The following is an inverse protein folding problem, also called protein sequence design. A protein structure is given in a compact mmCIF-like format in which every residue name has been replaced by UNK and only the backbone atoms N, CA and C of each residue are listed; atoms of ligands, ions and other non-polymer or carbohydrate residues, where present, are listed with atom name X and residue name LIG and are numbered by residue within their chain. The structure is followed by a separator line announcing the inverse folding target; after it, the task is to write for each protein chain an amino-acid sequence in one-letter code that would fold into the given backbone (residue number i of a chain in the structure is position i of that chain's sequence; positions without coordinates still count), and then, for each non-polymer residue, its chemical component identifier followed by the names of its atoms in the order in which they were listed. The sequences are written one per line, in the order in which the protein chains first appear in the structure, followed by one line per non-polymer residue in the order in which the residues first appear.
data_IF_094574994645
#
_entry.id   IF_094574994645
#
_cell.length_a   1.000
_cell.length_b   1.000
_cell.length_c   1.000
_cell.angle_alpha   90.00
_cell.angle_beta   90.00
_cell.angle_gamma   90.00
#
_symmetry.space_group_name_H-M   'P 1'
#
loop_
_entity.id
_entity.type
_entity.pdbx_description
1 polymer ?
#
# COMPACT_ATOMS: atom_id res chain seq x y z
N UNK A 1 -16.73 -31.55 -22.24
CA UNK A 1 -16.76 -32.61 -20.61
C UNK A 1 -15.90 -31.90 -19.93
N UNK A 2 -14.49 -31.86 -20.31
CA UNK A 2 -13.93 -31.37 -18.81
C UNK A 2 -13.81 -29.94 -18.48
N UNK A 3 -14.01 -29.24 -19.40
CA UNK A 3 -14.66 -27.19 -19.13
C UNK A 3 -15.88 -27.48 -18.44
N UNK A 4 -17.27 -28.26 -18.26
CA UNK A 4 -18.25 -28.24 -17.87
C UNK A 4 -18.03 -28.90 -16.28
N UNK A 5 -17.29 -30.17 -16.04
CA UNK A 5 -16.64 -30.46 -15.03
C UNK A 5 -15.87 -29.33 -13.75
N UNK A 6 -15.07 -28.34 -14.51
CA UNK A 6 -14.18 -27.70 -14.05
C UNK A 6 -15.16 -26.71 -13.28
N UNK A 7 -16.50 -26.02 -14.43
CA UNK A 7 -17.70 -25.74 -13.80
C UNK A 7 -18.13 -25.63 -13.26
N UNK A 8 -18.21 -27.27 -12.46
CA UNK A 8 -19.30 -27.40 -11.88
C UNK A 8 -18.73 -27.60 -10.37
N UNK A 9 -17.33 -27.95 -10.36
CA UNK A 9 -15.84 -28.15 -9.16
C UNK A 9 -16.14 -27.12 -8.64
N UNK A 10 -15.89 -25.71 -9.50
CA UNK A 10 -16.22 -24.52 -8.50
C UNK A 10 -17.51 -23.94 -8.43
N UNK A 11 -18.28 -24.26 -8.74
CA UNK A 11 -19.62 -24.24 -8.04
C UNK A 11 -19.82 -24.93 -6.88
N UNK A 12 -19.64 -26.12 -6.88
CA UNK A 12 -19.43 -26.80 -5.18
C UNK A 12 -18.45 -26.22 -4.52
N UNK A 13 -17.28 -25.52 -5.14
CA UNK A 13 -16.11 -25.08 -3.84
C UNK A 13 -16.83 -23.26 -3.57
N UNK A 14 -17.44 -23.05 -4.17
CA UNK A 14 -17.94 -21.56 -3.92
C UNK A 14 -19.30 -22.15 -3.02
N UNK A 15 -20.26 -22.67 -3.51
CA UNK A 15 -21.30 -23.38 -2.24
C UNK A 15 -20.40 -23.56 -0.96
N UNK A 16 -19.74 -24.43 -1.13
CA UNK A 16 -19.50 -24.71 0.42
C UNK A 16 -18.97 -23.59 1.01
N UNK A 17 -17.65 -22.72 0.31
CA UNK A 17 -17.31 -21.59 1.41
C UNK A 17 -17.98 -20.58 1.53
N UNK A 18 -19.45 -20.08 0.71
CA UNK A 18 -20.53 -19.22 0.71
C UNK A 18 -21.76 -19.73 2.29
N UNK A 19 -21.46 -21.14 2.19
CA UNK A 19 -22.55 -21.90 3.54
C UNK A 19 -22.10 -21.33 4.65
N UNK A 20 -20.61 -21.35 4.84
CA UNK A 20 -19.84 -20.79 6.25
C UNK A 20 -20.27 -19.54 6.51
N UNK A 21 -20.14 -18.63 5.77
CA UNK A 21 -20.29 -17.22 5.61
C UNK A 21 -21.24 -16.98 6.24
N UNK A 22 -22.42 -17.61 6.26
CA UNK A 22 -23.95 -17.08 7.08
C UNK A 22 -24.41 -17.06 8.33
N UNK A 23 -23.15 -17.55 9.34
CA UNK A 23 -22.96 -17.43 10.40
C UNK A 23 -22.11 -15.77 11.34
N UNK A 24 -21.66 -15.19 10.47
CA UNK A 24 -21.55 -13.58 10.75
C UNK A 24 -22.56 -12.90 11.54
N UNK A 25 -22.55 -12.54 12.60
CA UNK A 25 -23.31 -11.67 13.60
C UNK A 25 -24.45 -10.59 12.80
N UNK A 26 -24.87 -10.16 12.55
CA UNK A 26 -26.12 -8.73 12.26
C UNK A 26 -24.92 -7.41 12.19
N UNK A 27 -24.59 -7.10 11.16
CA UNK A 27 -23.69 -5.79 10.97
C UNK A 27 -22.52 -5.98 10.38
N UNK A 28 -21.94 -7.40 9.79
CA UNK A 28 -21.10 -7.15 9.36
C UNK A 28 -21.05 -7.31 7.75
N UNK A 29 -19.81 -6.72 7.44
CA UNK A 29 -19.62 -6.14 6.04
C UNK A 29 -19.65 -7.39 5.00
N UNK A 30 -20.85 -8.09 4.71
CA UNK A 30 -20.87 -9.24 3.66
C UNK A 30 -20.05 -8.76 2.19
N UNK A 31 -18.95 -9.05 2.14
CA UNK A 31 -18.21 -8.60 0.75
C UNK A 31 -17.86 -10.25 0.44
N UNK A 32 -18.06 -10.19 -1.04
CA UNK A 32 -17.74 -11.71 -2.08
C UNK A 32 -16.56 -11.30 -2.77
N UNK A 33 -15.73 -12.36 -2.76
CA UNK A 33 -14.48 -12.44 -3.99
C UNK A 33 -15.27 -12.04 -5.03
N UNK A 34 -16.27 -11.13 -6.00
CA UNK A 34 -16.93 -11.11 -6.58
C UNK A 34 -16.62 -9.76 -6.84
N UNK A 35 -16.34 -9.10 -5.47
CA UNK A 35 -16.86 -7.43 -5.27
C UNK A 35 -15.31 -6.97 -5.06
N UNK A 36 -14.08 -7.54 -4.97
CA UNK A 36 -13.04 -7.69 -5.42
C UNK A 36 -11.96 -7.56 -6.62
N UNK A 37 -13.14 -8.14 -7.83
CA UNK A 37 -12.60 -8.04 -8.99
C UNK A 37 -12.54 -7.09 -9.83
N UNK A 38 -11.29 -6.64 -10.22
CA UNK A 38 -10.93 -5.14 -11.09
C UNK A 38 -12.23 -5.23 -12.47
N UNK A 39 -12.79 -4.23 -12.99
CA UNK A 39 -13.20 -4.12 -14.21
C UNK A 39 -11.83 -4.24 -15.12
N UNK A 40 -12.24 -5.68 -16.86
CA UNK A 40 -11.22 -5.51 -17.55
C UNK A 40 -10.10 -4.26 -17.71
N UNK A 41 -10.97 -2.78 -18.20
CA UNK A 41 -10.25 -1.85 -18.34
C UNK A 41 -10.09 -0.95 -17.52
N UNK A 42 -9.38 -0.84 -16.49
CA UNK A 42 -8.79 -0.46 -15.36
C UNK A 42 -7.48 0.07 -15.01
N UNK A 43 -7.15 1.10 -14.46
CA UNK A 43 -6.02 2.02 -13.95
C UNK A 43 -6.83 2.19 -12.21
N UNK A 44 -5.71 2.11 -11.35
CA UNK A 44 -5.86 2.21 -9.86
C UNK A 44 -5.86 3.64 -9.53
N UNK A 45 -5.40 4.51 -10.81
CA UNK A 45 -5.39 6.35 -10.43
C UNK A 45 -6.74 6.45 -10.82
N UNK A 46 -7.90 5.57 -11.40
CA UNK A 46 -9.48 5.83 -11.47
C UNK A 46 -10.00 6.48 -10.41
N UNK A 47 -9.44 5.60 -8.91
CA UNK A 47 -9.87 5.68 -7.82
C UNK A 47 -9.54 6.96 -7.32
N UNK A 48 -8.61 7.77 -7.55
CA UNK A 48 -8.23 8.50 -7.06
C UNK A 48 -8.71 9.67 -8.04
N UNK A 49 -8.96 9.14 -9.24
CA UNK A 49 -9.17 10.91 -10.13
C UNK A 49 -11.00 10.87 -10.27
N UNK A 50 -11.86 10.17 -9.71
CA UNK A 50 -13.17 10.37 -9.48
C UNK A 50 -13.30 11.51 -7.90
N UNK A 51 -12.24 11.70 -7.39
CA UNK A 51 -12.66 12.19 -6.27
C UNK A 51 -12.12 13.81 -6.63
N UNK A 52 -11.71 14.29 -8.22
CA UNK A 52 -10.74 15.84 -8.69
C UNK A 52 -12.16 16.51 -8.76
N UNK A 53 -12.88 16.65 -7.49
CA UNK A 53 -14.02 17.25 -7.95
C UNK A 53 -13.89 18.55 -6.87
N UNK A 54 -14.10 20.54 -7.05
CA UNK A 54 -14.15 21.15 -6.77
C UNK A 54 -12.69 21.52 -5.81
N UNK A 55 -12.59 22.16 -4.46
CA UNK A 55 -11.94 22.27 -3.61
C UNK A 55 -11.16 21.25 -2.76
N UNK A 56 -12.06 20.32 -2.55
CA UNK A 56 -11.82 18.54 -2.08
C UNK A 56 -10.13 18.50 -1.47
N UNK A 57 -9.49 18.63 -0.48
CA UNK A 57 -8.30 17.97 0.11
C UNK A 57 -7.77 17.14 0.01
N UNK A 58 -6.88 16.69 -1.15
CA UNK A 58 -6.22 15.69 -1.20
C UNK A 58 -5.29 15.31 -0.11
N UNK A 59 -4.13 16.20 0.18
CA UNK A 59 -2.92 16.35 1.09
C UNK A 59 -2.80 17.21 1.81
N UNK A 60 -2.21 17.10 3.07
CA UNK A 60 -2.17 18.24 3.94
C UNK A 60 -1.14 18.04 4.64
N UNK A 61 -0.11 18.83 4.53
CA UNK A 61 1.89 18.31 4.42
C UNK A 61 2.24 19.52 5.73
N UNK A 62 2.54 18.71 6.72
CA UNK A 62 3.28 19.54 7.55
C UNK A 62 4.81 19.40 7.71
N UNK A 63 5.35 20.47 7.38
CA UNK A 63 6.64 20.81 7.06
C UNK A 63 7.88 21.04 8.60
N UNK A 64 8.65 20.41 9.18
CA UNK A 64 9.40 20.24 9.77
C UNK A 64 9.43 22.05 11.08
N UNK A 65 9.56 23.33 9.94
CA UNK A 65 8.98 24.37 9.92
C UNK A 65 7.93 24.68 10.57
N UNK A 66 6.74 24.18 10.95
CA UNK A 66 5.44 24.55 11.19
C UNK A 66 4.57 24.68 9.79
N UNK A 67 5.34 24.75 8.61
CA UNK A 67 4.61 25.58 7.69
C UNK A 67 3.74 23.90 7.13
N UNK A 68 2.24 24.48 6.69
CA UNK A 68 1.03 23.97 6.05
C UNK A 68 1.08 24.02 5.24
N UNK A 69 1.13 22.83 4.08
CA UNK A 69 0.95 23.11 2.78
C UNK A 69 -0.43 22.32 2.76
N UNK A 70 -1.66 22.82 1.88
CA UNK A 70 -2.67 22.06 1.51
C UNK A 70 -2.48 21.85 0.14
N UNK A 71 -2.89 20.78 -0.47
CA UNK A 71 -3.07 20.24 -2.29
C UNK A 71 -4.80 19.92 -2.18
N UNK A 72 -5.07 20.47 -2.99
CA UNK A 72 -6.69 19.76 -3.16
C UNK A 72 -6.69 18.72 -4.53
N UNK A 73 -7.45 17.52 -4.67
CA UNK A 73 -7.09 16.69 -5.48
C UNK A 73 -7.83 17.15 -7.23
N UNK A 74 -7.75 18.27 -7.40
CA UNK A 74 -8.03 18.94 -8.70
C UNK A 74 -6.38 19.43 -9.02
N UNK A 75 -5.57 20.11 -7.90
CA UNK A 75 -3.94 20.48 -8.11
C UNK A 75 -3.67 18.72 -8.75
N UNK A 76 -3.87 18.13 -7.63
CA UNK A 76 -3.12 16.84 -7.46
C UNK A 76 -3.01 16.51 -8.63
N UNK A 77 -4.11 16.14 -9.19
CA UNK A 77 -4.30 15.23 -10.56
C UNK A 77 -3.44 16.57 -11.79
N UNK A 78 -3.74 17.58 -11.75
CA UNK A 78 -3.12 18.52 -12.71
C UNK A 78 -1.85 18.24 -12.95
N UNK A 79 -1.27 18.42 -11.58
CA UNK A 79 0.46 18.22 -11.23
C UNK A 79 0.96 16.69 -11.85
N UNK A 80 0.13 16.19 -11.38
CA UNK A 80 0.47 14.53 -11.98
C UNK A 80 0.52 14.20 -13.80
N UNK A 81 -1.01 15.00 -14.48
CA UNK A 81 -0.80 15.09 -15.55
C UNK A 81 0.55 15.95 -16.05
N UNK A 82 0.81 17.11 -15.74
CA UNK A 82 2.00 17.39 -15.88
C UNK A 82 3.69 16.48 -15.68
N UNK A 83 3.06 15.97 -14.70
CA UNK A 83 4.30 15.05 -14.54
C UNK A 83 4.66 13.80 -15.74
N UNK A 84 3.04 13.22 -15.91
CA UNK A 84 3.07 12.12 -17.21
C UNK A 84 3.43 12.40 -18.47
N UNK A 85 3.12 13.67 -19.07
CA UNK A 85 3.57 14.32 -19.88
C UNK A 85 4.97 14.52 -19.92
N UNK A 86 5.86 14.39 -19.17
CA UNK A 86 7.47 14.42 -19.24
C UNK A 86 7.93 13.18 -19.51
N UNK A 87 6.88 12.57 -18.74
CA UNK A 87 7.12 10.70 -18.80
C UNK A 87 7.02 10.70 -20.36
N UNK A 88 6.11 10.43 -21.22
CA UNK A 88 5.49 10.57 -22.38
C UNK A 88 6.58 11.04 -23.41
N UNK A 89 6.72 12.62 -22.90
CA UNK A 89 7.94 13.25 -24.04
C UNK A 89 9.26 12.50 -23.70
N UNK A 90 9.76 11.75 -22.69
CA UNK A 90 10.90 11.60 -22.32
C UNK A 90 10.85 10.11 -23.29
N UNK A 91 9.64 9.71 -24.08
CA UNK A 91 10.19 8.32 -24.98
C UNK A 91 9.60 6.83 -23.62
N UNK A 92 9.53 7.06 -22.97
CA UNK A 92 8.61 6.29 -22.22
C UNK A 92 7.29 5.42 -22.62
N UNK A 93 7.40 4.09 -22.52
CA UNK A 93 6.48 3.33 -23.20
C UNK A 93 5.37 2.89 -22.03
N UNK A 94 4.32 2.21 -22.56
CA UNK A 94 3.49 1.28 -21.60
C UNK A 94 4.05 0.01 -21.22
N UNK A 95 4.19 0.08 -19.99
CA UNK A 95 5.14 -0.98 -19.13
C UNK A 95 6.49 -1.26 -18.97
N UNK A 96 6.87 0.22 -19.36
CA UNK A 96 8.44 0.54 -18.91
C UNK A 96 8.29 0.24 -17.43
N UNK A 97 9.46 0.36 -16.78
CA UNK A 97 10.02 0.08 -15.20
C UNK A 97 10.34 1.31 -15.12
N UNK A 98 9.78 2.01 -13.60
CA UNK A 98 10.38 3.40 -13.14
C UNK A 98 10.69 2.77 -11.99
N UNK A 99 11.76 3.10 -11.43
CA UNK A 99 12.60 3.17 -9.66
C UNK A 99 12.22 4.80 -9.52
N UNK A 100 11.30 4.06 -8.52
CA UNK A 100 11.43 6.05 -7.71
C UNK A 100 11.67 5.50 -6.39
N UNK A 101 12.36 6.82 -5.81
CA UNK A 101 13.43 6.93 -4.81
C UNK A 101 12.58 8.38 -4.32
N UNK A 102 12.11 8.95 -3.49
CA UNK A 102 11.48 10.33 -3.11
C UNK A 102 11.05 9.84 -2.16
N UNK A 103 11.30 11.11 -1.50
CA UNK A 103 10.83 10.51 0.51
C UNK A 103 9.68 11.32 0.78
N UNK A 104 8.76 11.35 1.86
CA UNK A 104 7.54 11.56 2.03
C UNK A 104 7.21 13.28 1.51
N UNK A 105 6.64 13.67 0.56
CA UNK A 105 6.63 14.68 -0.15
C UNK A 105 5.07 15.38 -1.49
N UNK A 106 4.59 15.94 -1.59
CA UNK A 106 3.93 15.99 -2.74
C UNK A 106 4.18 15.43 -3.91
N UNK A 107 5.63 15.32 -4.35
CA UNK A 107 6.18 15.21 -5.37
C UNK A 107 6.31 13.66 -5.25
N UNK A 108 6.40 12.84 -4.40
CA UNK A 108 6.20 11.36 -4.30
C UNK A 108 5.10 10.64 -4.95
N UNK A 109 3.71 11.84 -4.11
CA UNK A 109 2.43 11.13 -5.05
C UNK A 109 2.12 11.62 -6.76
N UNK A 110 2.76 12.94 -6.85
CA UNK A 110 2.33 13.22 -7.97
C UNK A 110 3.17 12.48 -9.24
N UNK A 111 4.61 11.67 -8.82
CA UNK A 111 4.99 11.05 -9.56
C UNK A 111 5.06 9.48 -9.31
N UNK A 112 4.17 8.81 -8.37
CA UNK A 112 3.18 7.93 -8.46
C UNK A 112 2.26 8.03 -9.25
N UNK A 113 1.48 8.75 -9.19
CA UNK A 113 -0.13 9.11 -10.03
C UNK A 113 0.46 9.33 -11.61
N UNK A 114 1.68 9.87 -12.12
CA UNK A 114 1.77 10.57 -13.47
C UNK A 114 2.64 9.13 -13.70
N UNK A 115 3.24 8.65 -13.43
CA UNK A 115 4.28 7.17 -13.58
C UNK A 115 2.72 6.18 -14.25
N UNK A 116 1.66 6.28 -12.87
CA UNK A 116 0.80 5.01 -13.21
C UNK A 116 -0.26 5.45 -14.53
N UNK A 117 -0.10 6.74 -14.56
CA UNK A 117 -1.15 7.35 -15.31
C UNK A 117 -0.29 7.56 -16.81
N UNK A 118 0.61 7.38 -17.00
CA UNK A 118 1.78 7.38 -18.28
C UNK A 118 1.77 5.94 -18.50
N UNK A 119 1.09 4.73 -18.09
CA UNK A 119 1.48 3.29 -17.73
C UNK A 119 2.89 2.65 -17.35
N UNK A 120 3.16 3.37 -16.94
CA UNK A 120 4.92 2.88 -16.06
C UNK A 120 4.35 1.96 -14.87
N UNK A 121 5.15 1.10 -14.82
CA UNK A 121 5.48 -0.16 -13.74
C UNK A 121 6.41 0.75 -13.09
N UNK A 122 6.25 0.54 -11.15
CA UNK A 122 6.31 1.39 -10.28
C UNK A 122 7.66 0.46 -9.43
N UNK A 123 9.49 0.75 -9.21
CA UNK A 123 9.78 -0.36 -8.43
C UNK A 123 9.70 1.29 -6.94
N UNK A 124 8.85 1.14 -5.70
CA UNK A 124 8.78 1.66 -4.25
C UNK A 124 10.17 1.55 -4.42
N UNK A 125 11.22 2.84 -4.14
CA UNK A 125 12.57 2.33 -3.44
C UNK A 125 12.86 3.40 -2.52
N UNK A 126 13.44 2.71 -1.07
CA UNK A 126 13.80 3.43 0.19
C UNK A 126 14.76 4.16 0.13
N UNK A 127 15.05 5.40 0.64
CA UNK A 127 16.35 6.44 0.34
C UNK A 127 17.51 5.19 1.48
N UNK A 128 16.66 4.07 1.62
CA UNK A 128 18.39 3.34 3.13
C UNK A 128 18.87 2.72 1.58
N UNK A 129 18.34 2.39 0.54
CA UNK A 129 19.25 1.80 -0.49
C UNK A 129 20.26 2.23 -1.07
N UNK A 130 21.24 1.05 -1.09
CA UNK A 130 22.71 1.51 -1.56
C UNK A 130 22.86 1.38 -3.04
N UNK A 131 24.20 1.94 -3.91
CA UNK A 131 24.14 1.91 -5.01
C UNK A 131 24.34 0.44 -5.53
N UNK A 132 24.92 -0.92 -4.51
CA UNK A 132 24.79 -1.87 -5.16
C UNK A 132 22.88 -2.47 -5.08
N UNK A 133 22.12 -2.40 -4.06
CA UNK A 133 20.58 -2.59 -4.09
C UNK A 133 20.02 -1.97 -5.25
N UNK A 134 20.65 -0.86 -5.24
CA UNK A 134 19.55 -0.09 -7.04
C UNK A 134 20.27 -0.41 -8.00
N UNK A 135 21.63 -0.85 -8.35
CA UNK A 135 22.11 -1.77 -9.81
C UNK A 135 21.45 -2.62 -9.67
N UNK A 136 20.98 -3.14 -8.52
CA UNK A 136 20.20 -4.88 -8.65
C UNK A 136 18.81 -4.55 -9.43
N UNK A 137 18.14 -4.05 -8.86
CA UNK A 137 16.30 -3.82 -9.22
C UNK A 137 16.79 -3.17 -10.19
N UNK A 138 17.18 -2.25 -10.92
CA UNK A 138 17.71 -1.90 -12.02
C UNK A 138 18.07 -2.42 -13.42
N UNK A 139 18.72 -3.64 -13.19
CA UNK A 139 19.19 -4.86 -13.69
C UNK A 139 17.81 -5.95 -14.12
N UNK A 140 17.57 -6.11 -12.97
CA UNK A 140 16.55 -7.23 -12.73
C UNK A 140 15.58 -7.04 -13.02
N UNK A 141 14.83 -5.94 -13.03
CA UNK A 141 13.91 -5.65 -13.50
C UNK A 141 13.65 -4.73 -14.90
N UNK A 142 14.79 -4.34 -15.43
CA UNK A 142 15.14 -4.08 -16.63
C UNK A 142 14.51 -2.20 -16.90
N UNK A 143 14.76 -1.90 -15.76
CA UNK A 143 14.60 -0.39 -15.30
C UNK A 143 14.79 0.28 -16.69
N UNK A 144 13.87 1.40 -16.93
CA UNK A 144 14.31 2.06 -18.10
C UNK A 144 14.39 3.72 -17.45
N UNK A 145 13.67 4.04 -16.78
CA UNK A 145 14.12 4.74 -15.48
C UNK A 145 13.87 5.77 -14.37
N UNK A 146 14.61 6.23 -14.02
CA UNK A 146 14.73 6.69 -12.33
C UNK A 146 13.93 8.04 -11.84
N UNK A 147 13.60 8.01 -10.72
CA UNK A 147 13.02 9.51 -10.19
C UNK A 147 13.78 9.31 -9.13
N UNK A 148 14.30 10.01 -8.70
CA UNK A 148 15.44 10.35 -7.52
C UNK A 148 15.20 11.51 -6.55
N UNK A 149 15.08 11.61 -5.43
CA UNK A 149 15.49 13.38 -4.62
C UNK A 149 16.83 13.78 -4.82
N UNK A 150 17.12 14.65 -4.82
CA UNK A 150 18.22 15.43 -4.60
C UNK A 150 19.24 15.24 -3.59
N UNK A 151 18.98 14.75 -2.06
CA UNK A 151 19.42 14.38 -1.38
C UNK A 151 20.48 12.73 -1.62
N UNK A 152 19.51 11.91 -2.75
CA UNK A 152 19.53 10.84 -2.62
C UNK A 152 20.54 9.99 -4.18
N UNK A 153 20.81 11.35 -4.67
CA UNK A 153 21.08 11.38 -6.09
C UNK A 153 22.99 10.82 -6.12
N UNK A 154 23.60 11.20 -5.06
CA UNK A 154 24.87 10.30 -4.72
C UNK A 154 25.15 8.98 -4.59
N UNK A 155 24.26 8.38 -4.17
CA UNK A 155 24.16 7.10 -4.05
C UNK A 155 23.70 6.15 -5.50
N UNK A 156 23.93 7.01 -6.64
CA UNK A 156 23.78 6.76 -7.83
C UNK A 156 25.14 7.03 -8.44
N UNK A 157 26.17 7.66 -8.03
CA UNK A 157 27.34 7.56 -8.75
C UNK A 157 27.87 6.56 -8.60
N UNK A 158 28.22 5.34 -7.92
CA UNK A 158 28.57 3.98 -8.06
C UNK A 158 27.36 2.81 -8.44
N UNK A 159 26.53 3.25 -9.09
CA UNK A 159 25.50 2.31 -9.68
C UNK A 159 26.00 2.17 -11.20
N UNK A 160 26.36 1.19 -11.89
CA UNK A 160 26.68 0.74 -13.32
C UNK A 160 26.14 0.84 -14.54
N UNK A 161 24.43 0.49 -14.14
CA UNK A 161 23.61 0.41 -15.17
C UNK A 161 23.02 1.38 -15.67
N UNK A 162 23.26 2.74 -15.49
CA UNK A 162 22.70 4.11 -15.20
C UNK A 162 22.38 4.07 -17.09
N UNK A 163 23.48 3.98 -18.11
CA UNK A 163 23.58 4.39 -19.39
C UNK A 163 22.16 3.85 -20.18
N UNK A 164 22.15 5.23 -20.34
CA UNK A 164 20.69 4.81 -21.17
C UNK A 164 19.07 5.24 -20.65
N UNK A 165 19.22 4.93 -19.27
CA UNK A 165 18.24 5.53 -18.64
C UNK A 165 17.59 7.08 -18.70
N UNK A 166 16.29 7.15 -18.82
CA UNK A 166 15.76 8.49 -18.51
C UNK A 166 16.33 8.92 -16.79
N UNK A 167 16.82 9.87 -16.20
CA UNK A 167 17.33 10.26 -15.05
C UNK A 167 16.14 11.25 -14.71
N UNK A 168 15.58 11.37 -13.58
CA UNK A 168 15.19 12.52 -13.39
C UNK A 168 15.29 12.84 -11.92
N UNK A 169 15.19 14.12 -11.14
CA UNK A 169 15.16 14.17 -10.20
C UNK A 169 14.76 15.26 -9.39
N UNK A 170 14.05 14.96 -8.32
CA UNK A 170 13.30 16.29 -7.42
C UNK A 170 13.85 16.91 -6.80
N UNK A 171 14.30 18.01 -7.43
CA UNK A 171 15.16 19.29 -6.41
C UNK A 171 16.01 19.90 -7.28
N UNK A 172 17.25 20.44 -6.77
CA UNK A 172 18.34 20.98 -7.43
C UNK A 172 18.90 19.72 -8.37
N UNK A 173 18.38 19.58 -10.46
CA UNK A 173 19.51 19.34 -11.17
C UNK A 173 20.87 19.09 -11.60
N UNK A 174 21.86 18.25 -11.63
CA UNK A 174 23.16 18.30 -12.35
C UNK A 174 23.06 17.32 -12.87
N UNK A 175 23.97 17.69 -14.57
CA UNK A 175 23.91 16.60 -15.23
C UNK A 175 24.26 15.23 -14.53
N UNK A 176 24.10 13.86 -15.14
CA UNK A 176 22.86 13.99 -16.67
C UNK A 176 21.52 13.96 -16.14
N UNK A 177 21.24 13.85 -14.87
CA UNK A 177 19.59 14.04 -13.81
C UNK A 177 18.88 15.46 -14.58
N UNK A 178 17.53 15.53 -15.20
CA UNK A 178 16.50 16.10 -15.77
C UNK A 178 16.06 16.49 -14.31
N UNK A 179 15.85 17.91 -14.23
CA UNK A 179 14.92 18.88 -13.07
C UNK A 179 13.85 18.21 -13.27
N UNK A 180 12.71 17.18 -12.86
CA UNK A 180 11.39 16.54 -12.84
C UNK A 180 10.78 17.61 -13.13
N UNK A 181 10.39 18.71 -11.94
CA UNK A 181 8.86 19.62 -11.77
C UNK A 181 9.33 20.55 -11.91
N UNK A 182 10.67 21.53 -12.62
CA UNK A 182 11.08 22.09 -13.35
C UNK A 182 10.48 21.89 -15.12
N UNK A 183 10.95 20.78 -15.66
CA UNK A 183 10.58 19.91 -16.81
C UNK A 183 8.72 19.85 -17.15
N UNK A 184 8.20 20.23 -15.46
CA UNK A 184 6.77 19.65 -15.64
C UNK A 184 6.21 20.80 -15.73
N UNK A 185 6.38 22.06 -15.49
CA UNK A 185 5.53 23.62 -14.71
C UNK A 185 5.16 23.75 -16.44
N UNK A 186 5.58 23.71 -17.27
CA UNK A 186 4.86 24.24 -18.46
C UNK A 186 4.28 22.92 -19.54
N UNK A 187 4.06 21.79 -18.91
CA UNK A 187 3.73 20.84 -19.37
C UNK A 187 2.00 21.27 -19.51
N UNK A 188 1.37 20.65 -20.22
CA UNK A 188 -0.60 20.37 -19.95
C UNK A 188 -0.50 19.99 -18.84
N UNK A 189 -2.16 20.88 -17.72
CA UNK A 189 -2.55 20.17 -16.70
C UNK A 189 -3.54 19.12 -17.17
N UNK A 190 -3.35 18.74 -18.38
CA UNK A 190 -4.72 17.60 -18.99
C UNK A 190 -3.45 16.36 -19.67
N UNK A 191 -4.08 15.14 -19.46
CA UNK A 191 -3.39 14.22 -19.92
C UNK A 191 -4.33 13.17 -20.24
N UNK A 192 -4.37 12.39 -21.11
CA UNK A 192 -5.11 10.95 -21.69
C UNK A 192 -4.72 9.93 -21.26
N UNK A 193 -5.09 9.50 -19.95
CA UNK A 193 -3.90 8.44 -19.45
C UNK A 193 -3.83 7.46 -20.40
N UNK A 194 -2.86 6.57 -20.43
CA UNK A 194 -2.78 5.36 -21.21
C UNK A 194 -3.41 3.87 -20.78
N UNK A 195 -4.16 3.52 -21.92
CA UNK A 195 -5.53 2.63 -20.88
C UNK A 195 -4.48 1.40 -20.66
N UNK A 196 -5.03 0.89 -19.58
CA UNK A 196 -4.74 0.03 -18.75
C UNK A 196 -5.41 -1.06 -18.78
N UNK A 197 -5.30 -2.78 -18.71
CA UNK A 197 -6.01 -3.54 -18.15
C UNK A 197 -5.83 -3.62 -16.63
N UNK A 198 -6.57 -4.67 -16.13
CA UNK A 198 -6.61 -4.63 -14.60
C UNK A 198 -5.29 -5.87 -14.34
N UNK A 199 -5.38 -6.20 -15.27
CA UNK A 199 -3.64 -7.42 -15.15
C UNK A 199 -2.50 -6.64 -15.40
N UNK A 200 -2.69 -5.89 -15.82
CA UNK A 200 -1.28 -5.23 -16.40
C UNK A 200 -0.39 -4.41 -14.92
N UNK A 201 0.99 -4.39 -14.79
CA UNK A 201 1.90 -4.83 -13.94
C UNK A 201 1.49 -3.31 -13.35
N UNK A 202 1.31 -2.89 -12.02
CA UNK A 202 1.50 -1.75 -11.73
C UNK A 202 3.08 -1.32 -10.94
N UNK A 203 3.22 -2.11 -10.22
CA UNK A 203 4.32 -2.33 -8.84
C UNK A 203 4.90 -3.37 -8.82
N UNK A 204 6.16 -2.99 -8.82
CA UNK A 204 7.04 -3.94 -8.26
C UNK A 204 7.52 -4.02 -7.05
N UNK A 205 7.32 -4.89 -5.94
CA UNK A 205 7.66 -4.97 -4.87
C UNK A 205 9.21 -5.32 -4.33
N UNK A 206 9.81 -4.78 -3.96
CA UNK A 206 11.15 -5.42 -3.37
C UNK A 206 11.09 -6.17 -1.96
N UNK A 207 11.56 -7.27 -1.39
CA UNK A 207 11.77 -7.70 -0.26
C UNK A 207 13.24 -8.43 0.11
N UNK A 208 13.37 -8.49 1.38
CA UNK A 208 14.74 -9.00 1.68
C UNK A 208 14.46 -10.42 1.22
N UNK A 209 15.11 -11.17 0.38
CA UNK A 209 15.07 -12.57 0.58
C UNK A 209 15.98 -13.07 1.69
N UNK A 210 15.38 -14.27 2.18
CA UNK A 210 16.06 -15.32 3.63
C UNK A 210 17.24 -15.79 2.49
N UNK A 211 17.38 -15.95 1.11
CA UNK A 211 18.26 -16.83 0.72
C UNK A 211 19.81 -15.76 -0.10
N UNK A 212 19.52 -14.65 0.06
CA UNK A 212 20.33 -14.45 -1.28
C UNK A 212 20.08 -12.91 -1.66
N UNK A 213 19.84 -12.48 -2.79
CA UNK A 213 19.12 -11.69 -3.66
C UNK A 213 17.63 -11.06 -3.14
N UNK A 214 17.14 -9.88 -3.44
CA UNK A 214 16.00 -9.25 -2.94
C UNK A 214 14.86 -9.78 -3.89
N UNK A 215 13.97 -10.35 -3.79
CA UNK A 215 12.66 -10.96 -4.82
C UNK A 215 11.89 -9.36 -4.87
N UNK A 216 11.28 -9.96 -6.27
CA UNK A 216 10.04 -9.02 -6.25
C UNK A 216 8.83 -9.83 -6.27
N UNK A 217 7.94 -8.81 -5.74
CA UNK A 217 6.58 -9.31 -5.79
C UNK A 217 5.70 -8.56 -6.68
N UNK A 218 5.15 -9.14 -7.72
CA UNK A 218 4.20 -8.32 -8.87
C UNK A 218 2.80 -8.22 -8.43
N UNK A 219 2.43 -6.70 -8.51
CA UNK A 219 1.61 -6.34 -8.34
C UNK A 219 0.65 -5.50 -9.80
N UNK A 220 -0.38 -6.29 -10.33
CA UNK A 220 -1.31 -5.02 -11.06
C UNK A 220 -1.82 -4.44 -10.42
N UNK A 221 -3.04 -3.90 -11.29
CA UNK A 221 -3.92 -2.64 -11.60
C UNK A 221 -5.10 -3.60 -10.25
N UNK A 222 -5.64 -4.75 -10.76
CA UNK A 222 -6.36 -5.36 -10.02
C UNK A 222 -6.32 -5.81 -8.47
N UNK A 223 -4.71 -5.55 -8.12
CA UNK A 223 -4.40 -6.03 -6.64
C UNK A 223 -4.94 -4.50 -5.88
N UNK A 224 -4.92 -3.23 -6.48
CA UNK A 224 -4.90 -1.81 -5.73
C UNK A 224 -7.09 -2.07 -5.86
N UNK A 225 -7.68 -2.34 -6.97
CA UNK A 225 -8.69 -2.77 -6.58
C UNK A 225 -9.71 -3.27 -5.39
N UNK A 226 -8.87 -4.56 -5.35
CA UNK A 226 -9.34 -5.69 -4.14
C UNK A 226 -8.34 -4.81 -2.85
N UNK A 227 -7.48 -3.98 -2.41
CA UNK A 227 -6.87 -3.82 -1.73
C UNK A 227 -7.99 -2.54 -0.76
N UNK A 228 -7.97 -1.50 -2.06
CA UNK A 228 -9.41 -0.61 -1.60
C UNK A 228 -10.90 -0.62 -1.04
N UNK A 229 -11.08 -2.22 -1.13
CA UNK A 229 -12.60 -2.50 -0.89
C UNK A 229 -12.03 -3.49 0.49
N UNK A 230 -10.94 -4.40 0.60
CA UNK A 230 -10.92 -4.83 1.95
C UNK A 230 -10.47 -4.16 2.72
N UNK A 231 -9.08 -3.88 2.59
CA UNK A 231 -7.94 -2.95 3.64
C UNK A 231 -8.33 -1.77 4.17
N UNK A 232 -8.83 -0.51 3.09
CA UNK A 232 -9.27 0.73 3.33
C UNK A 232 -10.69 1.04 4.27
N UNK A 233 -10.82 -0.24 3.64
CA UNK A 233 -12.82 -0.37 3.79
C UNK A 233 -12.66 -0.44 5.16
N UNK A 234 -12.35 -2.01 4.97
CA UNK A 234 -12.74 -2.97 6.25
C UNK A 234 -11.80 -2.80 7.89
N UNK A 235 -10.24 -2.56 7.22
CA UNK A 235 -9.53 -2.64 8.65
C UNK A 235 -9.04 -0.99 8.93
N UNK A 236 -8.36 0.00 7.96
CA UNK A 236 -8.21 0.96 8.49
C UNK A 236 -9.46 1.88 8.73
N UNK A 237 -10.72 1.22 7.94
CA UNK A 237 -12.23 2.25 8.50
C UNK A 237 -11.81 3.67 7.54
N UNK A 238 -11.50 3.66 7.15
CA UNK A 238 -11.46 5.16 6.10
C UNK A 238 -12.63 5.87 5.42
N UNK A 239 -13.19 6.56 6.07
CA UNK A 239 -14.34 7.47 5.07
C UNK A 239 -13.85 8.59 4.55
N UNK A 240 -14.85 9.01 3.41
CA UNK A 240 -14.53 10.07 2.66
C UNK A 240 -14.86 11.16 3.21
N UNK A 241 -13.59 12.23 3.30
CA UNK A 241 -13.63 13.36 3.57
C UNK A 241 -12.58 12.96 4.89
N UNK A 242 -12.35 12.33 6.41
CA UNK A 242 -11.53 11.73 6.78
C UNK A 242 -10.30 12.40 6.12
N UNK A 243 -9.29 12.68 7.80
CA UNK A 243 -7.96 12.52 7.72
C UNK A 243 -6.73 11.96 8.26
N UNK A 244 -6.25 11.41 7.22
CA UNK A 244 -6.19 10.30 7.50
C UNK A 244 -4.42 10.39 7.41
N UNK A 245 -3.92 10.10 8.50
CA UNK A 245 -2.59 9.56 8.93
C UNK A 245 -1.94 8.45 9.03
N UNK A 246 -1.39 7.78 7.79
CA UNK A 246 -0.38 6.56 7.78
C UNK A 246 0.99 7.03 7.45
N UNK A 247 1.90 6.26 8.89
CA UNK A 247 3.40 6.77 9.01
C UNK A 247 4.43 6.26 8.18
N UNK A 248 4.18 5.24 6.94
CA UNK A 248 4.76 4.42 6.39
C UNK A 248 5.56 5.57 5.51
N UNK A 249 6.31 5.18 5.07
CA UNK A 249 7.43 6.19 4.16
C UNK A 249 7.16 5.34 2.96
N UNK A 250 7.77 6.97 1.73
CA UNK A 250 7.93 5.83 0.13
C UNK A 250 8.78 4.91 0.16
N UNK A 251 8.66 4.44 -1.13
CA UNK A 251 9.77 3.07 -1.01
C UNK A 251 9.46 2.04 -0.38
N UNK A 252 8.58 1.46 0.53
CA UNK A 252 7.83 0.28 0.95
C UNK A 252 6.60 0.34 0.08
N UNK A 253 6.32 -0.98 0.16
CA UNK A 253 4.84 -1.63 -0.26
C UNK A 253 3.44 -0.65 0.67
N UNK A 254 3.65 -0.70 2.27
CA UNK A 254 3.16 -0.22 3.45
C UNK A 254 2.83 1.20 3.35
N UNK A 255 3.36 2.13 2.36
CA UNK A 255 3.10 3.53 2.08
C UNK A 255 2.47 3.20 0.85
N UNK A 256 1.97 2.20 -0.12
CA UNK A 256 1.21 2.19 -1.25
C UNK A 256 -0.01 1.95 -0.50
N UNK A 257 -0.03 1.27 0.07
CA UNK A 257 -1.50 0.80 0.78
C UNK A 257 -1.98 1.54 1.56
N UNK A 258 -1.10 2.51 2.84
CA UNK A 258 -1.84 3.38 3.39
C UNK A 258 -1.79 4.69 3.13
N UNK A 259 -0.90 5.78 3.39
CA UNK A 259 -0.93 6.78 3.06
C UNK A 259 -1.05 7.04 1.38
N UNK A 260 -0.94 6.10 0.43
CA UNK A 260 -1.34 6.65 -1.04
C UNK A 260 -2.87 5.61 -1.21
N UNK A 261 -2.87 4.91 -1.46
CA UNK A 261 -4.33 4.33 -2.17
C UNK A 261 -5.43 4.67 -1.10
N UNK A 262 -5.18 3.88 0.23
CA UNK A 262 -6.14 3.91 1.34
C UNK A 262 -6.87 5.60 1.87
N UNK A 263 -5.83 6.34 1.47
CA UNK A 263 -6.12 7.76 1.43
C UNK A 263 -6.98 8.33 0.82
N UNK A 264 -6.13 8.55 -0.75
CA UNK A 264 -6.56 9.16 -1.77
C UNK A 264 -7.86 8.21 -2.46
N UNK A 265 -7.49 6.68 -2.39
CA UNK A 265 -8.72 6.09 -3.15
C UNK A 265 -9.91 6.37 -2.83
N UNK A 266 -10.14 6.61 -1.23
CA UNK A 266 -11.33 6.52 -0.47
C UNK A 266 -11.80 7.90 -0.73
N UNK A 267 -11.36 8.96 -1.06
CA UNK A 267 -11.42 10.72 -1.40
C UNK A 267 -11.10 10.71 0.28
N UNK A 268 -10.31 10.64 1.37
CA UNK A 268 -9.75 11.22 2.34
C UNK A 268 -8.65 12.47 2.23
N UNK A 269 -8.51 12.63 2.90
CA UNK A 269 -7.23 14.07 2.81
C UNK A 269 -6.02 13.09 3.69
N UNK A 270 -5.01 12.92 2.81
CA UNK A 270 -3.41 12.52 3.77
C UNK A 270 -3.03 13.37 3.69
N UNK A 271 -2.64 13.00 5.28
CA UNK A 271 -1.96 13.68 6.15
C UNK A 271 -0.62 13.40 6.00
N UNK A 272 0.44 14.38 5.81
CA UNK A 272 2.06 13.77 5.36
C UNK A 272 2.83 14.67 6.36
N UNK A 273 3.43 13.94 7.67
CA UNK A 273 4.52 14.94 8.65
C UNK A 273 5.69 14.75 8.07
N UNK A 274 6.67 15.67 7.48
CA UNK A 274 7.87 15.37 6.79
C UNK A 274 8.85 15.57 8.08
N UNK A 275 8.57 15.57 9.43
CA UNK A 275 9.35 15.70 10.49
C UNK A 275 9.59 14.30 10.96
N UNK A 276 10.80 14.09 11.87
CA UNK A 276 11.10 13.08 12.60
C UNK A 276 9.51 12.52 13.29
N UNK A 277 9.94 11.07 13.97
CA UNK A 277 9.06 10.34 14.52
C UNK A 277 9.74 11.01 16.21
N UNK A 278 8.15 11.55 17.03
CA UNK A 278 8.72 11.67 18.37
C UNK A 278 7.28 11.87 18.98
N UNK A 279 7.35 10.88 20.35
CA UNK A 279 5.72 10.62 20.46
C UNK A 279 4.57 11.93 21.22
N UNK A 280 5.51 12.97 21.39
CA UNK A 280 4.57 14.02 22.44
C UNK A 280 4.05 14.62 21.01
N UNK A 281 5.21 14.87 19.87
CA UNK A 281 4.77 15.97 18.63
C UNK A 281 3.78 15.06 17.97
N UNK A 282 3.44 13.84 18.07
CA UNK A 282 2.73 12.94 17.13
C UNK A 282 1.32 13.10 17.85
N UNK A 283 1.14 12.98 19.18
CA UNK A 283 -0.48 12.79 20.31
C UNK A 283 -0.78 14.62 19.54
N UNK A 284 0.27 15.77 19.51
CA UNK A 284 0.08 16.71 19.47
C UNK A 284 -0.54 17.30 18.07
N UNK A 285 0.04 16.81 16.58
CA UNK A 285 -0.26 16.66 15.63
C UNK A 285 -1.44 16.03 14.94
N UNK A 286 -1.90 14.93 15.87
CA UNK A 286 -3.09 14.42 15.75
C UNK A 286 -4.28 15.12 16.58
N UNK A 287 -3.92 15.87 17.57
CA UNK A 287 -5.08 16.68 18.13
C UNK A 287 -5.25 18.16 17.16
N UNK A 288 -4.16 19.09 16.91
CA UNK A 288 -4.03 19.89 15.93
C UNK A 288 -4.84 19.74 14.68
N UNK A 289 -4.30 18.69 14.24
CA UNK A 289 -4.49 18.58 12.47
C UNK A 289 -6.08 17.46 12.86
N UNK A 290 -6.39 17.55 14.17
CA UNK A 290 -8.34 16.14 13.38
C UNK A 290 -7.98 14.98 13.18
N UNK A 291 -7.22 14.40 13.45
CA UNK A 291 -6.88 13.02 12.76
C UNK A 291 -7.71 12.30 12.81
N UNK A 292 -8.27 11.54 12.18
CA UNK A 292 -9.56 10.61 12.02
C UNK A 292 -9.10 9.54 12.11
N UNK A 293 -8.01 8.85 11.14
CA UNK A 293 -7.70 7.45 10.89
C UNK A 293 -6.02 7.83 11.69
N UNK A 294 -5.65 6.42 12.06
CA UNK A 294 -4.35 6.85 12.40
C UNK A 294 -3.78 4.87 11.99
N UNK A 295 -2.58 5.19 11.04
CA UNK A 295 -1.79 3.82 10.95
C UNK A 295 -0.70 4.34 10.80
N UNK A 296 0.14 3.15 12.25
CA UNK A 296 1.32 3.51 12.47
C UNK A 296 2.35 2.26 13.07
N UNK A 297 3.09 2.15 12.94
CA UNK A 297 3.96 0.92 13.30
C UNK A 297 3.54 0.32 15.07
N UNK A 298 3.57 -1.24 15.80
CA UNK A 298 3.48 -1.00 16.84
C UNK A 298 4.66 -0.22 18.08
N UNK A 299 5.66 -0.21 17.26
CA UNK A 299 6.51 0.39 17.60
C UNK A 299 6.39 1.90 18.20
N UNK A 300 5.68 2.79 17.24
CA UNK A 300 5.17 4.51 17.72
C UNK A 300 4.06 4.34 18.56
N UNK A 301 3.28 3.02 18.76
CA UNK A 301 2.70 3.05 19.30
C UNK A 301 2.97 3.05 20.55
N UNK A 302 3.50 2.50 20.88
CA UNK A 302 4.48 1.49 22.58
C UNK A 302 5.25 2.85 22.73
N UNK A 303 5.63 3.98 21.94
CA UNK A 303 6.30 4.99 22.72
C UNK A 303 5.26 5.83 22.93
N UNK A 304 4.39 6.59 22.32
CA UNK A 304 3.22 7.15 22.24
C UNK A 304 2.54 6.40 23.85
N UNK A 305 2.58 5.42 23.52
CA UNK A 305 1.77 5.01 25.12
C UNK A 305 2.74 4.94 26.14
N UNK A 306 4.09 5.69 25.92
CA UNK A 306 4.54 5.81 27.53
C UNK A 306 4.61 7.46 27.91
N UNK A 307 4.45 8.09 27.20
CA UNK A 307 3.92 9.49 27.62
C UNK A 307 3.39 9.62 28.48
N UNK A 308 3.88 10.63 29.39
CA UNK A 308 3.17 11.04 30.48
C UNK A 308 1.93 12.01 30.54
N UNK A 309 0.72 11.83 31.20
CA UNK A 309 -0.15 12.92 31.10
C UNK A 309 -1.10 12.51 29.90
N UNK A 310 -1.00 11.78 29.62
CA UNK A 310 -1.89 11.62 27.96
C UNK A 310 -3.40 11.66 28.05
N UNK A 311 -4.05 11.92 29.37
CA UNK A 311 -5.27 12.84 29.17
C UNK A 311 -5.11 14.09 28.50
N UNK A 312 -3.89 14.96 28.45
CA UNK A 312 -4.16 16.20 28.84
C UNK A 312 -4.37 16.42 27.06
N UNK A 313 -3.98 15.23 25.94
CA UNK A 313 -4.11 15.26 24.29
C UNK A 313 -5.74 14.55 23.86
N UNK A 314 -6.54 15.60 23.43
CA UNK A 314 -7.78 15.29 22.96
C UNK A 314 -7.64 14.60 20.98
N UNK A 315 -7.80 13.12 21.23
CA UNK A 315 -7.95 12.36 19.91
C UNK A 315 -9.47 12.03 19.71
N UNK A 316 -10.29 12.83 20.66
CA UNK A 316 -11.64 12.64 20.09
C UNK A 316 -12.30 12.61 18.62
N UNK A 317 -11.27 13.03 17.75
CA UNK A 317 -11.74 13.09 16.23
C UNK A 317 -11.43 11.57 15.63
N UNK A 318 -10.42 10.80 16.62
CA UNK A 318 -9.49 9.42 15.87
C UNK A 318 -10.64 8.77 16.36
N UNK A 319 -11.21 8.30 15.10
CA UNK A 319 -12.03 6.89 15.41
C UNK A 319 -11.91 5.61 14.86
N UNK A 320 -10.03 5.52 14.10
CA UNK A 320 -9.65 4.39 13.71
C UNK A 320 -8.82 4.37 14.39
N UNK A 321 -7.83 3.29 14.56
CA UNK A 321 -6.11 3.57 15.10
C UNK A 321 -6.02 1.90 14.67
N UNK A 322 -4.97 1.59 14.02
CA UNK A 322 -4.60 0.45 13.47
C UNK A 322 -3.24 0.23 13.12
N UNK A 323 -2.63 -1.07 13.89
CA UNK A 323 -1.23 -1.15 13.56
C UNK A 323 -0.93 -2.60 12.81
N UNK A 324 -0.10 -2.65 12.16
CA UNK A 324 0.66 -4.14 11.60
C UNK A 324 1.71 -3.66 10.92
N UNK A 325 2.71 -5.73 10.77
CA UNK A 325 4.26 -5.26 10.73
C UNK A 325 4.78 -6.03 11.79
N UNK A 326 4.51 -6.36 13.00
CA UNK A 326 5.22 -6.63 14.05
C UNK A 326 3.29 -6.60 14.74
N UNK A 327 3.47 -7.74 15.82
CA UNK A 327 2.60 -7.89 17.00
C UNK A 327 2.80 -6.90 17.45
N UNK A 328 1.11 -6.72 18.10
CA UNK A 328 0.65 -5.03 19.07
C UNK A 328 0.62 -6.05 20.64
N UNK A 329 1.51 -5.06 21.31
CA UNK A 329 1.45 -5.06 22.30
C UNK A 329 -0.27 -5.07 23.19
N UNK A 330 -0.48 -5.60 24.48
CA UNK A 330 -1.78 -5.71 25.12
C UNK A 330 -1.66 -4.37 25.67
N UNK A 331 -0.46 -4.21 26.35
CA UNK A 331 -0.46 -2.84 27.04
C UNK A 331 -0.82 -1.87 26.08
N UNK A 332 -0.16 -1.40 25.25
CA UNK A 332 -0.85 -0.53 23.81
C UNK A 332 -2.64 -0.35 23.95
N UNK A 333 -2.70 -1.32 23.54
CA UNK A 333 -4.57 -1.79 23.47
C UNK A 333 -5.10 -0.49 24.53
N UNK A 334 -4.83 -1.81 25.99
CA UNK A 334 -5.46 -1.28 27.01
C UNK A 334 -5.18 0.45 27.49
N UNK A 335 -3.88 1.04 26.86
CA UNK A 335 -3.59 2.53 27.32
C UNK A 335 -4.13 3.13 26.47
N UNK A 336 -4.59 2.99 25.00
CA UNK A 336 -5.01 3.89 24.14
C UNK A 336 -6.79 3.51 24.84
N UNK A 337 -7.37 2.21 25.01
CA UNK A 337 -8.15 2.29 25.26
C UNK A 337 -9.12 3.02 26.76
N UNK A 338 -8.49 3.30 27.68
CA UNK A 338 -8.10 3.72 28.84
C UNK A 338 -7.96 5.35 28.46
N UNK A 339 -7.21 5.89 27.92
CA UNK A 339 -7.11 7.11 27.79
C UNK A 339 -7.84 8.17 26.91
N UNK A 340 -7.81 7.39 26.27
CA UNK A 340 -8.76 7.82 24.56
C UNK A 340 -10.24 7.31 24.03
N UNK A 341 -10.21 6.07 25.04
CA UNK A 341 -11.82 5.20 24.78
C UNK A 341 -11.38 4.50 23.40
N UNK A 342 -10.07 4.60 22.70
CA UNK A 342 -9.89 4.47 21.32
C UNK A 342 -9.20 3.29 21.66
N UNK A 343 -9.89 2.01 20.39
CA UNK A 343 -9.25 0.25 20.44
C UNK A 343 -7.83 0.35 18.90
N UNK A 344 -6.75 0.08 19.39
CA UNK A 344 -6.24 -0.01 18.96
C UNK A 344 -6.33 -1.54 18.20
N UNK A 345 -5.89 -1.65 16.77
CA UNK A 345 -6.30 -2.79 15.96
C UNK A 345 -5.41 -3.14 15.30
N UNK A 346 -4.94 -4.72 15.51
CA UNK A 346 -3.67 -5.06 14.83
C UNK A 346 -4.39 -5.56 13.66
N UNK A 347 -3.55 -5.76 12.79
CA UNK A 347 -3.63 -6.65 11.10
C UNK A 347 -2.22 -7.25 10.77
N UNK A 348 -2.54 -8.11 9.89
CA UNK A 348 -1.31 -8.91 9.37
C UNK A 348 -1.40 -8.59 7.97
N UNK A 349 -0.55 -9.02 6.74
CA UNK A 349 -0.32 -9.05 5.64
C UNK A 349 1.22 -9.32 5.33
N UNK A 350 1.34 -8.90 4.20
CA UNK A 350 2.51 -9.24 3.49
C UNK A 350 2.55 -8.62 2.42
N UNK A 351 3.94 -8.14 1.73
CA UNK A 351 3.81 -7.62 0.53
C UNK A 351 3.58 -8.63 -0.79
N UNK A 352 3.76 -9.63 -0.79
CA UNK A 352 2.98 -11.03 -1.23
C UNK A 352 1.34 -10.69 -1.57
N UNK A 353 0.88 -9.75 -1.04
CA UNK A 353 -0.62 -9.80 -0.61
C UNK A 353 -1.03 -8.32 -0.16
N UNK A 354 -2.06 -8.49 0.55
CA UNK A 354 -2.68 -7.30 1.00
C UNK A 354 -3.12 -7.36 2.64
N UNK A 355 -3.59 -6.77 3.19
CA UNK A 355 -3.77 -7.43 4.39
C UNK A 355 -5.07 -8.24 4.45
N UNK A 356 -4.14 -9.46 4.70
CA UNK A 356 -5.26 -10.43 4.76
C UNK A 356 -5.93 -11.13 6.27
N UNK A 357 -5.49 -10.70 7.73
CA UNK A 357 -6.15 -10.94 8.87
C UNK A 357 -5.80 -9.54 9.40
N UNK A 358 -7.22 -9.18 9.96
CA UNK A 358 -7.19 -7.88 10.77
C UNK A 358 -8.38 -8.32 11.94
N UNK A 359 -8.37 -7.41 13.02
CA UNK A 359 -8.83 -6.84 13.79
C UNK A 359 -10.09 -5.87 13.19
N UNK A 360 -11.37 -6.12 12.68
CA UNK A 360 -12.03 -5.23 12.18
C UNK A 360 -12.55 -4.13 13.22
N UNK A 361 -13.33 -3.09 12.17
CA UNK A 361 -13.77 -1.73 13.34
C UNK A 361 -15.01 -2.58 13.95
N UNK A 362 -15.70 -3.62 13.84
CA UNK A 362 -16.97 -3.63 14.74
C UNK A 362 -16.78 -4.79 15.22
N UNK A 363 -15.34 -5.64 15.60
CA UNK A 363 -14.86 -6.73 16.39
C UNK A 363 -14.66 -6.35 17.43
N UNK A 364 -14.56 -7.05 18.92
CA UNK A 364 -14.28 -6.97 19.56
C UNK A 364 -12.27 -7.40 19.76
N UNK A 365 -11.77 -6.52 20.47
CA UNK A 365 -9.91 -7.04 20.24
C UNK A 365 -9.80 -8.16 21.44
N UNK A 366 -9.34 -9.13 20.83
CA UNK A 366 -8.63 -9.95 21.93
C UNK A 366 -7.12 -10.31 21.39
N UNK A 367 -6.53 -9.66 22.76
CA UNK A 367 -5.11 -9.66 23.04
C UNK A 367 -4.38 -10.69 22.71
N UNK A 368 -3.54 -10.66 21.59
CA UNK A 368 -2.75 -11.83 21.53
C UNK A 368 -3.20 -12.47 19.67
N UNK A 369 -3.90 -12.25 19.52
CA UNK A 369 -4.83 -12.61 18.24
C UNK A 369 -4.69 -11.30 17.11
N UNK A 370 -4.25 -11.49 16.09
CA UNK A 370 -4.25 -10.69 14.83
C UNK A 370 -5.96 -10.38 14.60
N UNK A 371 -6.61 -11.31 14.71
CA UNK A 371 -8.36 -11.11 14.04
C UNK A 371 -8.52 -12.31 12.73
N UNK A 372 -9.74 -12.05 12.61
CA UNK A 372 -10.38 -12.66 11.54
C UNK A 372 -9.95 -12.45 9.92
N UNK A 373 -9.89 -13.12 8.97
CA UNK A 373 -9.05 -13.01 7.52
C UNK A 373 -10.14 -11.78 7.21
N UNK A 374 -9.91 -10.99 6.40
CA UNK A 374 -10.74 -9.55 5.59
C UNK A 374 -11.34 -10.08 4.86
N UNK A 375 -12.71 -8.91 4.88
CA UNK A 375 -13.29 -9.65 3.83
C UNK A 375 -13.61 -9.87 2.30
N UNK A 376 -13.59 -10.90 1.62
CA UNK A 376 -13.02 -10.74 0.52
C UNK A 376 -11.57 -12.08 0.47
N UNK A 377 -11.14 -11.42 1.09
CA UNK A 377 -10.10 -13.07 1.32
C UNK A 377 -10.46 -14.26 1.63
N UNK A 378 -9.58 -15.65 0.87
CA UNK A 378 -9.58 -16.78 1.67
C UNK A 378 -8.36 -16.73 2.20
N UNK A 379 -8.28 -17.03 3.88
CA UNK A 379 -7.22 -17.46 4.14
C UNK A 379 -7.48 -18.54 5.31
N UNK A 380 -7.04 -19.62 4.90
CA UNK A 380 -7.35 -20.08 6.22
C UNK A 380 -5.87 -21.21 6.77
N UNK A 381 -5.92 -21.82 7.89
CA UNK A 381 -4.63 -22.68 8.61
C UNK A 381 -4.79 -24.30 7.60
N UNK A 382 -3.50 -24.41 7.46
CA UNK A 382 -3.41 -26.07 6.41
C UNK A 382 -2.21 -26.77 6.61
N UNK A 383 -2.43 -28.11 6.98
CA UNK A 383 -1.23 -29.02 7.05
C UNK A 383 -0.32 -28.56 6.07
N UNK A 384 0.62 -29.88 6.39
CA UNK A 384 1.97 -30.05 5.33
C UNK A 384 1.05 -31.04 3.77
N UNK A 385 0.36 -31.34 3.87
CA UNK A 385 -0.79 -31.93 3.03
C UNK A 385 -1.60 -30.81 2.29
N UNK A 386 -1.97 -29.66 2.76
CA UNK A 386 -3.04 -28.33 1.83
C UNK A 386 -4.15 -28.43 1.99
N UNK A 387 -4.42 -29.65 3.62
CA UNK A 387 -5.59 -29.63 3.98
C UNK A 387 -6.13 -28.49 5.18
N UNK A 388 -7.15 -27.79 4.94
CA UNK A 388 -7.69 -27.15 5.81
C UNK A 388 -7.44 -27.62 7.19
N UNK A 389 -7.05 -27.40 8.37
CA UNK A 389 -7.26 -27.64 9.34
C UNK A 389 -8.58 -27.10 10.54
N UNK A 390 -8.95 -27.73 11.49
CA UNK A 390 -10.33 -27.58 12.17
C UNK A 390 -9.15 -26.16 13.02
N UNK A 391 -10.44 -25.72 13.91
CA UNK A 391 -9.92 -24.54 14.77
C UNK A 391 -9.31 -25.57 15.95
N UNK A 392 -8.20 -24.37 16.76
CA UNK A 392 -7.57 -25.26 17.67
C UNK A 392 -6.51 -25.63 17.31
N UNK A 393 -6.35 -26.44 16.31
CA UNK A 393 -4.75 -27.71 15.29
C UNK A 393 -3.98 -25.73 14.94
N UNK A 394 -2.50 -26.03 15.13
CA UNK A 394 -1.69 -25.14 14.53
C UNK A 394 -1.04 -26.03 13.26
N UNK A 395 -1.04 -24.57 12.08
CA UNK A 395 -0.66 -25.32 10.77
C UNK A 395 -0.08 -23.94 9.84
N UNK A 396 0.31 -23.95 8.91
CA UNK A 396 0.82 -22.85 8.31
C UNK A 396 -0.85 -21.36 7.64
N UNK A 397 -0.25 -20.55 8.12
CA UNK A 397 -1.16 -19.57 7.45
C UNK A 397 -1.22 -19.85 5.81
N UNK A 398 -2.25 -19.78 5.37
CA UNK A 398 -2.14 -19.85 3.89
C UNK A 398 -3.56 -18.88 2.94
N UNK A 399 -2.91 -18.48 1.32
CA UNK A 399 -4.24 -17.84 1.14
C UNK A 399 -3.96 -18.39 -0.06
N UNK A 400 -5.60 -18.73 -0.75
CA UNK A 400 -6.10 -19.41 -1.66
C UNK A 400 -5.58 -18.85 -3.15
N UNK A 401 -5.01 -19.42 -4.13
CA UNK A 401 -4.35 -18.44 -5.03
C UNK A 401 -5.62 -17.74 -5.94
N UNK A 402 -7.18 -17.96 -5.84
CA UNK A 402 -8.58 -16.98 -5.94
C UNK A 402 -8.54 -15.68 -5.44
N UNK A 403 -7.50 -15.36 -4.46
CA UNK A 403 -7.60 -14.30 -4.16
C UNK A 403 -7.09 -13.12 -4.40
N UNK A 404 -8.01 -11.95 -5.18
CA UNK A 404 -7.51 -10.89 -5.98
C UNK A 404 -6.73 -9.96 -5.74
N UNK A 405 -6.20 -9.91 -3.99
CA UNK A 405 -5.78 -8.88 -3.61
C UNK A 405 -3.83 -9.41 -3.66
N UNK A 406 -3.87 -11.13 -3.80
CA UNK A 406 -2.58 -12.13 -3.99
C UNK A 406 -1.56 -11.47 -5.33
N UNK A 407 -0.69 -11.55 -5.28
CA UNK A 407 0.35 -10.97 -5.97
C UNK A 407 0.39 -12.19 -7.08
N UNK A 408 1.09 -11.93 -8.39
CA UNK A 408 0.95 -12.24 -10.04
C UNK A 408 2.32 -13.16 -9.80
N UNK A 409 3.68 -13.17 -8.85
CA UNK A 409 4.31 -14.31 -8.54
C UNK A 409 5.40 -13.26 -8.69
N UNK A 410 6.73 -13.91 -8.23
CA UNK A 410 8.30 -13.12 -8.38
C UNK A 410 8.45 -12.75 -9.55
N UNK A 411 8.85 -11.40 -9.95
CA UNK A 411 9.33 -10.97 -11.25
C UNK A 411 10.69 -11.94 -11.67
N UNK A 412 10.52 -12.67 -12.86
CA UNK A 412 11.50 -13.59 -13.63
C UNK A 412 12.20 -14.75 -12.67
N UNK A 413 11.37 -15.32 -11.80
CA UNK A 413 11.50 -16.10 -10.56
C UNK A 413 10.07 -17.26 -10.49
N UNK A 414 10.00 -18.07 -11.76
CA UNK A 414 8.92 -18.93 -11.27
C UNK A 414 8.97 -20.51 -10.67
N UNK A 415 10.48 -20.67 -10.86
CA UNK A 415 10.76 -21.80 -9.62
C UNK A 415 10.50 -21.34 -8.07
N UNK A 416 10.80 -20.11 -7.46
CA UNK A 416 10.43 -19.95 -6.42
C UNK A 416 9.32 -19.47 -6.22
N UNK A 417 8.07 -18.61 -7.48
CA UNK A 417 6.86 -18.63 -7.14
C UNK A 417 6.16 -19.95 -7.21
N UNK A 418 6.52 -20.87 -7.66
CA UNK A 418 6.12 -22.19 -7.63
C UNK A 418 6.02 -23.28 -6.28
N UNK A 419 7.53 -22.51 -5.68
CA UNK A 419 7.96 -23.22 -4.38
C UNK A 419 6.80 -22.75 -3.02
N UNK A 420 6.51 -21.83 -3.52
CA UNK A 420 5.53 -20.94 -2.12
C UNK A 420 3.86 -21.42 -2.08
N UNK A 421 4.12 -22.29 -3.35
CA UNK A 421 2.59 -22.95 -3.17
C UNK A 421 2.37 -24.18 -3.09
N UNK A 422 1.52 -24.62 -2.27
CA UNK A 422 0.95 -26.32 -1.58
C UNK A 422 -0.30 -26.36 -2.60
N UNK A 423 -0.67 -27.02 -3.48
CA UNK A 423 -1.93 -26.88 -4.39
C UNK A 423 -2.10 -25.67 -4.81
N UNK A 424 -3.58 -25.39 -4.49
CA UNK A 424 -4.00 -23.91 -4.61
C UNK A 424 -3.77 -22.45 -3.21
N UNK A 425 -2.88 -23.02 -2.41
CA UNK A 425 -2.52 -22.62 -1.28
C UNK A 425 -1.24 -21.31 -1.72
N UNK A 426 -1.11 -20.28 -1.61
CA UNK A 426 -0.34 -19.51 -0.78
C UNK A 426 0.29 -19.62 0.40
N UNK A 427 2.21 -20.04 0.52
CA UNK A 427 1.98 -20.18 2.00
C UNK A 427 2.56 -19.09 2.27
N UNK A 428 2.22 -18.76 3.40
CA UNK A 428 2.75 -17.53 4.50
C UNK A 428 4.23 -17.39 4.22
N UNK A 429 4.84 -18.40 5.12
CA UNK A 429 5.82 -19.00 5.73
C UNK A 429 5.53 -18.77 7.34
N UNK A 430 4.20 -17.86 7.85
CA UNK A 430 4.22 -17.56 8.96
C UNK A 430 2.90 -19.19 9.70
N UNK A 431 3.06 -19.34 10.99
CA UNK A 431 2.23 -20.01 11.54
C UNK A 431 1.18 -19.82 12.37
N UNK A 432 -0.28 -20.34 12.65
CA UNK A 432 -0.98 -19.75 13.46
C UNK A 432 -1.77 -20.79 13.92
#
# INVERSE_FOLDING_TARGET
LFIQILYYFEKLFIKKYNKDVSQWHKGEIVMNREDLLAPEVYNIVMEIEKHATGDKKALLIRHDNDKIEEVTYTELIEKANQIANIFEKSGLQKGDVMLVMVPRSLEAYITYIGALKAGLTIIPSSELLRAKDIDYRIVHADAKAVVAFETYIGEFDEVKHLDGLQLFVVGHAHEPWQPLIDCAKNQPKTFEGVQRTAEDIAFLAYTSGTTGNPKSAVHTHAWGYAHLRTTAKSWLGVENGDVVWATAAPGWQKWIWSPFLASLGSGATAFVYKGKFEPVKYLQLMQEHKINVLCCTPTEYRLMAKVDDLSNFDLSTLHSAVSAGEPLNREVIDTFLREFSLQVRDGYGQTESTLLVGTLKEMEPRPGSMGKPTPGNIVDIIDDEGNVLPPGEVGDIAVHKSTPALFRGYLKDPERTSMQFRGDWYITGDRA
#
